data_IF_866510564292
#
_entry.id   IF_866510564292
#
_cell.length_a   1.000
_cell.length_b   1.000
_cell.length_c   1.000
_cell.angle_alpha   90.00
_cell.angle_beta   90.00
_cell.angle_gamma   90.00
#
_symmetry.space_group_name_H-M   'P 1'
#
loop_
_entity.id
_entity.type
_entity.pdbx_description
1 polymer ?
#
# COMPACT_ATOMS: atom_id res chain seq x y z
N UNK A 1 -25.41 35.67 -56.93
CA UNK A 1 -26.32 35.49 -55.85
C UNK A 1 -25.42 33.79 -56.04
N UNK A 2 -25.09 33.18 -55.27
CA UNK A 2 -24.37 31.85 -54.86
C UNK A 2 -24.56 30.70 -54.86
N UNK A 3 -24.63 30.27 -56.61
CA UNK A 3 -25.13 28.68 -57.32
C UNK A 3 -25.19 27.88 -56.15
N UNK A 4 -26.16 27.50 -55.42
CA UNK A 4 -25.66 26.46 -54.76
C UNK A 4 -25.88 24.90 -54.97
N UNK A 5 -25.18 24.41 -55.45
CA UNK A 5 -25.37 23.03 -56.68
C UNK A 5 -25.59 22.20 -55.25
N UNK A 6 -26.38 21.16 -55.68
CA UNK A 6 -26.91 19.92 -54.92
C UNK A 6 -25.86 19.13 -54.56
N UNK A 7 -25.09 19.32 -55.10
CA UNK A 7 -23.52 18.07 -54.38
C UNK A 7 -23.18 18.88 -53.15
N UNK A 8 -23.22 20.10 -53.16
CA UNK A 8 -22.52 20.85 -52.20
C UNK A 8 -23.57 20.87 -51.10
N UNK A 9 -24.97 20.68 -51.12
CA UNK A 9 -25.92 20.65 -50.26
C UNK A 9 -25.88 18.84 -50.05
N UNK A 10 -25.63 18.19 -50.79
CA UNK A 10 -25.63 16.64 -50.24
C UNK A 10 -24.45 16.39 -49.36
N UNK A 11 -23.56 17.24 -49.69
CA UNK A 11 -21.85 16.79 -48.97
C UNK A 11 -21.86 17.45 -47.95
N UNK A 12 -22.55 19.22 -47.56
CA UNK A 12 -23.14 19.69 -46.05
C UNK A 12 -24.28 18.89 -45.26
N UNK A 13 -25.11 18.05 -46.25
CA UNK A 13 -25.87 17.15 -45.03
C UNK A 13 -25.30 16.24 -44.68
N UNK A 14 -24.35 15.28 -45.41
CA UNK A 14 -23.61 14.35 -44.87
C UNK A 14 -22.44 14.77 -43.77
N UNK A 15 -22.01 15.84 -43.75
CA UNK A 15 -21.16 16.41 -42.97
C UNK A 15 -22.10 16.96 -41.69
N UNK A 16 -23.60 17.23 -41.66
CA UNK A 16 -23.91 17.45 -40.28
C UNK A 16 -24.42 16.39 -39.97
N UNK A 17 -25.25 15.43 -40.67
CA UNK A 17 -25.39 13.98 -40.59
C UNK A 17 -23.99 13.26 -39.32
N UNK A 18 -22.76 13.61 -39.51
CA UNK A 18 -21.97 13.06 -38.90
C UNK A 18 -21.53 14.31 -37.77
N UNK A 19 -21.97 15.07 -37.70
CA UNK A 19 -21.26 16.09 -36.82
C UNK A 19 -21.48 15.60 -34.98
N UNK A 20 -22.69 15.23 -34.99
CA UNK A 20 -23.16 14.32 -33.42
C UNK A 20 -22.18 13.19 -33.28
N UNK A 21 -21.47 12.20 -34.44
CA UNK A 21 -20.64 11.13 -33.91
C UNK A 21 -19.08 11.43 -33.43
N UNK A 22 -18.79 12.87 -34.54
CA UNK A 22 -17.57 13.95 -34.33
C UNK A 22 -17.06 14.53 -33.00
N UNK A 23 -18.42 15.29 -32.85
CA UNK A 23 -18.83 15.63 -31.07
C UNK A 23 -18.51 14.61 -30.18
N UNK A 24 -19.18 13.53 -30.49
CA UNK A 24 -18.90 12.38 -29.07
C UNK A 24 -17.50 11.68 -29.55
N UNK A 25 -17.03 11.78 -30.26
CA UNK A 25 -15.08 11.56 -30.30
C UNK A 25 -14.76 12.34 -29.70
N UNK A 26 -14.75 13.68 -29.90
CA UNK A 26 -13.87 14.75 -29.10
C UNK A 26 -14.29 14.70 -27.85
N UNK A 27 -15.27 14.62 -27.26
CA UNK A 27 -15.80 14.39 -25.65
C UNK A 27 -15.08 13.53 -25.55
N UNK A 28 -15.23 12.23 -26.14
CA UNK A 28 -14.54 10.78 -25.89
C UNK A 28 -13.26 11.28 -25.21
N UNK A 29 -12.70 11.92 -26.10
CA UNK A 29 -10.78 11.97 -26.54
C UNK A 29 -10.35 13.16 -25.24
N UNK A 30 -11.59 13.99 -24.89
CA UNK A 30 -10.92 14.97 -23.64
C UNK A 30 -11.48 14.29 -22.30
N UNK A 31 -12.83 13.46 -22.06
CA UNK A 31 -12.75 12.46 -21.51
C UNK A 31 -11.37 11.34 -20.84
N UNK A 32 -11.02 10.85 -21.41
CA UNK A 32 -10.11 9.92 -21.34
C UNK A 32 -8.81 10.65 -21.43
N UNK A 33 -8.74 11.93 -21.86
CA UNK A 33 -7.32 12.74 -21.15
C UNK A 33 -7.24 13.00 -19.31
N UNK A 34 -8.53 13.41 -19.67
CA UNK A 34 -8.57 13.84 -17.53
C UNK A 34 -8.78 12.69 -17.21
N UNK A 35 -9.19 11.30 -17.81
CA UNK A 35 -9.30 10.06 -16.80
C UNK A 35 -7.60 9.45 -16.78
N UNK A 36 -6.73 10.16 -17.70
CA UNK A 36 -5.19 9.57 -17.81
C UNK A 36 -4.37 10.72 -16.81
N UNK A 37 -5.07 12.13 -16.73
CA UNK A 37 -4.60 12.92 -16.23
C UNK A 37 -4.38 12.53 -14.73
N UNK A 38 -5.89 12.20 -14.49
CA UNK A 38 -6.01 12.01 -13.02
C UNK A 38 -5.34 10.69 -12.36
N UNK A 39 -4.92 9.49 -13.54
CA UNK A 39 -4.37 8.26 -12.54
C UNK A 39 -3.15 8.76 -12.62
N UNK A 40 -2.63 9.67 -13.47
CA UNK A 40 -0.40 9.88 -13.71
C UNK A 40 -0.80 10.62 -12.19
N UNK A 41 -1.82 11.81 -11.85
CA UNK A 41 -2.05 12.42 -10.81
C UNK A 41 -1.81 11.62 -9.67
N UNK A 42 -2.41 10.46 -9.37
CA UNK A 42 -2.80 9.51 -8.56
C UNK A 42 -1.70 8.87 -8.09
N UNK A 43 -0.78 8.35 -9.35
CA UNK A 43 0.50 7.66 -9.68
C UNK A 43 1.68 8.27 -8.90
N UNK A 44 1.22 9.51 -9.25
CA UNK A 44 2.35 10.75 -8.61
C UNK A 44 2.25 10.90 -6.94
N UNK A 45 1.10 10.97 -6.76
CA UNK A 45 0.79 10.86 -5.23
C UNK A 45 1.12 9.61 -4.44
N UNK A 46 0.55 8.60 -5.03
CA UNK A 46 1.22 7.25 -4.34
C UNK A 46 2.94 7.28 -4.35
N UNK A 47 3.67 7.82 -5.57
CA UNK A 47 4.78 7.95 -5.63
C UNK A 47 5.74 8.63 -3.99
N UNK A 48 5.15 9.78 -4.03
CA UNK A 48 5.28 11.33 -3.46
C UNK A 48 4.62 10.57 -1.69
N UNK A 49 3.99 10.11 -1.91
CA UNK A 49 3.85 8.94 -0.25
C UNK A 49 4.51 7.94 0.24
N UNK A 50 4.70 6.98 -0.59
CA UNK A 50 5.78 5.70 -0.86
C UNK A 50 7.07 6.30 -0.52
N UNK A 51 7.69 7.36 -1.41
CA UNK A 51 9.15 8.23 -0.75
C UNK A 51 8.97 8.91 0.35
N UNK A 52 7.79 9.17 1.15
CA UNK A 52 8.10 10.31 2.82
C UNK A 52 8.12 9.07 3.74
N UNK A 53 7.16 8.35 3.16
CA UNK A 53 7.45 7.06 4.34
C UNK A 53 8.21 6.26 4.31
N UNK A 54 9.33 6.46 3.17
CA UNK A 54 10.66 5.34 2.91
C UNK A 54 11.62 6.57 3.64
N UNK A 55 11.70 7.80 3.32
CA UNK A 55 12.71 8.24 3.50
C UNK A 55 13.00 9.21 5.00
N UNK A 56 11.44 9.93 5.61
CA UNK A 56 11.27 10.18 6.53
C UNK A 56 10.58 9.30 7.69
N UNK A 57 9.86 8.68 7.24
CA UNK A 57 9.11 7.82 8.49
C UNK A 57 10.08 6.49 8.59
N UNK A 58 10.12 5.62 8.01
CA UNK A 58 10.94 4.50 8.43
C UNK A 58 12.17 4.47 9.00
N UNK A 59 13.07 5.59 8.91
CA UNK A 59 14.30 5.83 9.96
C UNK A 59 13.91 6.53 11.50
N UNK A 60 12.40 6.50 11.49
CA UNK A 60 11.68 7.50 13.01
C UNK A 60 11.96 6.46 13.60
N UNK A 61 12.21 6.17 15.33
CA UNK A 61 11.82 4.85 16.20
C UNK A 61 10.61 4.26 16.18
N UNK A 62 10.11 3.21 16.17
CA UNK A 62 9.12 2.47 15.87
C UNK A 62 8.13 3.24 17.19
N UNK A 63 7.06 3.28 16.69
CA UNK A 63 5.73 3.71 18.23
C UNK A 63 4.68 2.33 18.13
N UNK A 64 5.56 1.34 18.93
CA UNK A 64 3.87 0.61 18.88
C UNK A 64 3.08 0.34 20.44
N UNK A 65 1.95 0.51 19.88
CA UNK A 65 0.97 0.66 21.44
C UNK A 65 1.14 -0.59 22.22
N UNK A 66 1.48 -0.61 23.07
CA UNK A 66 1.47 -1.71 23.92
C UNK A 66 0.29 -2.65 24.41
N UNK A 67 -1.03 -2.00 24.12
CA UNK A 67 -2.45 -2.74 24.03
C UNK A 67 -2.36 -3.76 23.37
N UNK A 68 -1.89 -3.77 22.01
CA UNK A 68 -2.02 -4.40 21.13
C UNK A 68 -0.89 -5.70 20.81
N UNK A 69 0.30 -5.07 21.67
CA UNK A 69 1.82 -6.22 21.35
C UNK A 69 1.57 -6.69 23.22
N UNK A 70 2.14 -8.15 22.84
CA UNK A 70 2.71 -9.35 23.42
C UNK A 70 4.67 -8.46 23.83
N UNK A 71 5.27 -8.12 23.16
CA UNK A 71 6.36 -7.56 23.27
C UNK A 71 6.28 -6.06 22.80
N UNK A 72 7.16 -5.44 23.60
CA UNK A 72 7.71 -4.09 22.42
C UNK A 72 9.22 -3.87 21.57
N UNK A 73 8.65 -3.37 20.67
CA UNK A 73 10.77 -2.72 20.12
C UNK A 73 11.65 -3.14 20.94
N UNK A 74 12.65 -3.12 20.67
CA UNK A 74 14.18 -2.81 21.17
C UNK A 74 14.01 -0.73 21.05
N UNK A 75 14.34 -0.36 22.38
CA UNK A 75 14.47 0.99 22.17
C UNK A 75 15.21 1.24 21.43
N UNK A 76 14.82 2.63 20.14
CA UNK A 76 15.21 3.21 18.91
C UNK A 76 14.97 2.59 17.66
N UNK A 77 14.64 1.14 18.04
CA UNK A 77 14.32 0.29 16.53
C UNK A 77 13.57 1.32 15.34
N UNK A 78 14.41 1.30 14.32
CA UNK A 78 13.30 1.89 13.14
C UNK A 78 12.74 0.97 12.02
N UNK A 79 11.75 1.46 11.60
CA UNK A 79 10.85 0.74 10.85
C UNK A 79 11.62 -0.32 9.91
N UNK A 80 12.65 0.84 9.33
CA UNK A 80 13.79 0.19 8.45
C UNK A 80 14.74 -1.05 8.86
N UNK A 81 15.30 -0.84 10.11
CA UNK A 81 16.36 -1.69 10.43
C UNK A 81 15.37 -3.37 10.60
N UNK A 82 13.83 -2.91 11.33
CA UNK A 82 12.99 -3.73 11.65
C UNK A 82 13.08 -4.77 10.24
N UNK A 83 12.54 -4.04 9.08
CA UNK A 83 12.56 -4.79 7.78
C UNK A 83 13.95 -5.34 7.44
N UNK A 84 15.20 -4.76 7.61
CA UNK A 84 16.53 -5.13 7.47
C UNK A 84 17.06 -6.56 8.41
N UNK A 85 16.47 -6.44 9.36
CA UNK A 85 17.02 -7.51 10.39
C UNK A 85 15.69 -8.70 10.01
N UNK A 86 14.40 -8.49 9.91
CA UNK A 86 14.07 -9.68 9.17
C UNK A 86 14.44 -10.75 7.99
N UNK A 87 14.82 -9.68 6.81
CA UNK A 87 15.39 -10.26 5.25
C UNK A 87 16.68 -10.66 6.08
N UNK A 88 16.75 -10.53 6.55
CA UNK A 88 18.82 -11.53 7.20
C UNK A 88 18.14 -12.43 7.22
N UNK A 89 17.28 -12.64 8.88
CA UNK A 89 16.77 -13.42 9.46
C UNK A 89 16.00 -14.55 8.47
N UNK A 90 15.52 -14.09 8.03
CA UNK A 90 15.03 -15.14 6.86
C UNK A 90 15.81 -15.82 5.81
N UNK A 91 16.86 -14.96 5.15
CA UNK A 91 17.84 -16.08 4.49
C UNK A 91 18.62 -16.36 5.22
N UNK A 92 18.95 -16.45 6.38
CA UNK A 92 19.48 -17.74 7.30
C UNK A 92 18.77 -18.63 7.40
N UNK A 93 17.37 -18.26 8.09
CA UNK A 93 16.49 -19.39 8.13
C UNK A 93 16.02 -19.97 7.26
N UNK A 94 16.16 -20.02 6.07
CA UNK A 94 16.04 -20.63 4.59
C UNK A 94 17.31 -21.54 4.04
N UNK A 95 18.87 -20.94 4.28
CA UNK A 95 20.01 -21.70 3.84
C UNK A 95 20.06 -22.82 5.13
N UNK A 96 19.54 -22.94 5.97
CA UNK A 96 20.10 -23.93 7.39
C UNK A 96 18.68 -25.25 7.44
N UNK A 97 17.22 -24.45 6.86
CA UNK A 97 16.21 -25.65 6.81
C UNK A 97 16.77 -25.79 4.94
N UNK A 98 16.83 -25.34 4.51
CA UNK A 98 17.09 -26.65 3.11
C UNK A 98 18.39 -27.32 3.16
N UNK A 99 19.43 -27.08 3.85
CA UNK A 99 20.85 -27.81 4.08
C UNK A 99 20.53 -29.01 5.01
N UNK A 100 19.42 -28.40 5.85
CA UNK A 100 18.74 -29.81 6.77
C UNK A 100 17.74 -30.93 6.14
N UNK A 101 17.24 -30.55 4.87
CA UNK A 101 16.16 -31.27 4.45
C UNK A 101 15.20 -30.88 4.96
N UNK A 102 15.18 -30.49 5.54
CA UNK A 102 13.61 -29.87 6.44
C UNK A 102 12.14 -29.03 5.00
N UNK A 103 13.11 -28.11 4.05
CA UNK A 103 12.65 -27.91 3.05
C UNK A 103 12.93 -27.76 1.73
N UNK A 104 12.24 -28.01 0.64
CA UNK A 104 12.18 -28.77 -1.01
C UNK A 104 12.67 -27.53 -1.65
N UNK A 105 12.18 -26.67 -0.90
CA UNK A 105 12.42 -25.15 -1.90
C UNK A 105 13.55 -24.20 -1.13
N UNK A 106 14.82 -23.60 -1.46
CA UNK A 106 15.61 -22.08 -0.85
C UNK A 106 15.00 -21.33 -0.30
N UNK A 107 13.86 -21.13 -1.32
CA UNK A 107 13.21 -19.48 -1.07
C UNK A 107 11.42 -19.75 -0.42
N UNK A 108 11.70 -20.46 0.72
CA UNK A 108 10.44 -20.51 0.67
C UNK A 108 9.25 -19.80 1.51
N UNK A 109 10.13 -19.30 2.83
CA UNK A 109 9.95 -18.18 3.76
C UNK A 109 10.06 -16.58 2.80
N UNK A 110 10.66 -16.41 2.19
CA UNK A 110 11.09 -14.92 1.48
C UNK A 110 9.64 -14.73 0.27
N UNK A 111 9.28 -15.66 -0.61
CA UNK A 111 8.24 -16.11 -1.35
C UNK A 111 6.94 -15.59 -0.46
N UNK A 112 6.75 -16.99 0.12
CA UNK A 112 5.54 -16.66 1.25
C UNK A 112 5.39 -15.00 1.54
N UNK A 113 6.33 -14.64 2.33
CA UNK A 113 6.63 -12.85 2.79
C UNK A 113 6.45 -11.85 1.65
N UNK A 114 6.91 -12.57 0.64
CA UNK A 114 6.70 -11.23 -0.73
C UNK A 114 5.41 -11.66 -1.08
N UNK A 115 4.83 -12.33 -1.32
CA UNK A 115 2.98 -12.48 -1.96
C UNK A 115 2.48 -12.07 -0.43
N UNK A 116 2.52 -12.50 0.64
CA UNK A 116 1.73 -12.00 1.81
C UNK A 116 1.96 -10.43 2.17
N UNK A 117 2.83 -9.62 1.62
CA UNK A 117 3.45 -8.14 2.22
C UNK A 117 2.73 -7.37 1.69
N UNK A 118 2.81 -7.23 0.34
CA UNK A 118 1.75 -6.43 -0.50
C UNK A 118 0.38 -6.01 0.18
N UNK A 119 -0.65 -7.41 0.42
CA UNK A 119 -1.78 -7.28 0.92
C UNK A 119 -1.94 -7.41 2.56
N UNK A 120 -0.81 -7.79 3.54
CA UNK A 120 -1.16 -7.31 5.06
C UNK A 120 -0.52 -5.78 5.05
N UNK A 121 0.57 -6.27 4.74
CA UNK A 121 1.59 -4.40 4.67
C UNK A 121 0.76 -3.11 4.65
N UNK A 122 0.50 -3.45 3.32
CA UNK A 122 -0.07 -2.22 2.45
C UNK A 122 -1.63 -2.04 2.11
N UNK A 123 -2.25 -2.98 1.71
CA UNK A 123 -3.64 -3.00 0.93
C UNK A 123 -4.66 -2.62 2.46
N UNK A 124 -4.49 -3.96 3.30
CA UNK A 124 -4.98 -4.32 4.34
C UNK A 124 -5.52 -2.58 5.39
N UNK A 125 -4.07 -2.43 5.96
CA UNK A 125 -4.04 -1.39 6.84
C UNK A 125 -4.92 -0.01 6.13
N UNK A 126 -4.50 0.10 5.18
CA UNK A 126 -5.27 1.26 4.11
C UNK A 126 -6.32 1.37 4.17
N UNK A 127 -7.16 0.09 3.71
CA UNK A 127 -8.58 -0.06 3.56
C UNK A 127 -8.71 0.33 5.10
N UNK A 128 -8.53 -0.16 5.87
CA UNK A 128 -8.43 -0.54 7.33
C UNK A 128 -8.79 0.65 8.09
N UNK A 129 -8.10 1.59 7.38
CA UNK A 129 -8.16 3.13 8.07
C UNK A 129 -9.10 3.79 7.43
N UNK A 130 -8.97 3.71 6.21
CA UNK A 130 -10.15 4.25 4.97
C UNK A 130 -11.41 4.16 5.52
N UNK A 131 -12.13 2.69 5.92
CA UNK A 131 -13.10 2.36 6.14
C UNK A 131 -13.73 3.07 7.61
N UNK A 132 -12.53 2.60 9.00
CA UNK A 132 -12.74 3.38 9.63
C UNK A 132 -12.98 4.77 9.88
N UNK A 133 -12.28 5.85 9.02
CA UNK A 133 -12.67 7.20 9.38
C UNK A 133 -13.66 7.80 7.98
N UNK A 134 -13.98 7.18 7.11
CA UNK A 134 -14.08 7.81 5.95
C UNK A 134 -16.22 7.45 6.12
N UNK A 135 -16.19 5.75 6.51
CA UNK A 135 -17.12 5.32 5.93
C UNK A 135 -17.83 4.53 7.52
N UNK A 136 -17.30 5.29 8.97
CA UNK A 136 -18.23 3.94 9.78
C UNK A 136 -19.22 4.32 9.44
N UNK A 137 -19.93 3.06 10.48
CA UNK A 137 -21.23 2.26 10.50
C UNK A 137 -21.94 1.30 9.06
N UNK A 138 -20.41 1.38 8.35
CA UNK A 138 -20.83 0.21 7.26
C UNK A 138 -20.52 -1.21 7.96
N UNK A 139 -20.74 -2.40 7.28
CA UNK A 139 -20.27 -3.72 7.30
C UNK A 139 -18.62 -3.82 7.33
N UNK A 140 -18.09 -3.11 6.72
CA UNK A 140 -16.79 -2.77 6.18
C UNK A 140 -15.50 -1.94 7.19
N UNK A 141 -16.75 -1.10 7.88
CA UNK A 141 -16.25 -0.12 8.90
C UNK A 141 -16.09 -1.17 10.45
N UNK A 142 -16.99 -2.02 10.49
CA UNK A 142 -17.22 -3.15 11.66
C UNK A 142 -16.14 -4.48 11.43
N UNK A 143 -16.08 -4.35 10.07
CA UNK A 143 -14.93 -5.57 9.71
C UNK A 143 -13.64 -5.15 10.38
N UNK A 144 -13.27 -3.61 9.59
CA UNK A 144 -12.20 -2.96 10.17
C UNK A 144 -12.01 -2.93 11.72
N UNK A 145 -12.50 -2.49 12.05
CA UNK A 145 -12.41 -1.87 13.60
C UNK A 145 -12.85 -3.19 14.27
N UNK A 146 -12.95 -4.35 14.46
CA UNK A 146 -13.28 -5.51 15.21
C UNK A 146 -12.16 -6.91 14.77
N UNK A 147 -11.63 -6.57 12.91
CA UNK A 147 -10.96 -7.11 12.68
C UNK A 147 -9.24 -6.62 13.03
N UNK A 148 -8.23 -7.85 13.30
CA UNK A 148 -7.20 -7.46 13.61
C UNK A 148 -6.14 -6.97 15.46
N UNK A 149 -7.30 -7.46 15.97
CA UNK A 149 -7.35 -7.28 17.70
C UNK A 149 -8.36 -5.75 17.74
N UNK A 150 -8.77 -5.30 16.78
CA UNK A 150 -9.18 -3.77 16.83
C UNK A 150 -8.18 -3.02 16.79
N UNK A 151 -6.57 -2.87 16.48
CA UNK A 151 -5.97 -2.10 16.19
C UNK A 151 -6.50 -1.25 14.92
N UNK A 152 -6.53 0.25 15.61
CA UNK A 152 -7.03 1.37 14.35
C UNK A 152 -6.08 2.14 14.81
N UNK A 153 -5.64 3.03 14.32
CA UNK A 153 -5.02 4.35 14.35
C UNK A 153 -6.12 5.42 15.53
N UNK A 154 -5.15 6.25 16.43
CA UNK A 154 -5.77 7.28 17.12
C UNK A 154 -6.56 8.07 16.16
N UNK A 155 -7.70 8.72 16.46
CA UNK A 155 -8.44 9.84 15.78
C UNK A 155 -7.98 10.93 15.68
N UNK A 156 -7.03 11.40 17.07
CA UNK A 156 -6.14 12.89 17.07
C UNK A 156 -5.23 12.77 15.99
N UNK A 157 -4.84 11.41 15.36
CA UNK A 157 -3.85 11.62 14.00
C UNK A 157 -4.04 12.30 13.28
N UNK A 158 -3.62 13.23 11.89
CA UNK A 158 -3.87 13.43 10.44
C UNK A 158 -3.85 11.95 9.82
N UNK A 159 -4.22 12.09 8.33
CA UNK A 159 -4.39 10.65 7.81
C UNK A 159 -2.87 9.98 7.78
N UNK A 160 -2.18 10.67 7.38
CA UNK A 160 -0.90 10.30 7.29
C UNK A 160 -0.02 9.91 8.22
N UNK A 161 0.04 10.28 9.24
CA UNK A 161 0.49 9.70 10.62
C UNK A 161 -0.46 8.28 11.03
N UNK A 162 -1.75 9.27 10.82
CA UNK A 162 -2.76 7.73 11.17
C UNK A 162 -2.42 5.93 10.51
N UNK A 163 -2.40 6.17 8.88
CA UNK A 163 -1.72 5.23 8.12
C UNK A 163 -0.11 4.87 8.31
N UNK A 164 0.38 5.48 8.41
CA UNK A 164 1.89 5.27 9.61
C UNK A 164 2.09 4.34 10.87
N UNK A 165 1.27 5.17 11.20
CA UNK A 165 1.28 4.30 13.10
C UNK A 165 0.29 2.78 12.70
N UNK A 166 -0.49 2.64 11.85
CA UNK A 166 -1.33 1.33 11.32
C UNK A 166 -0.50 0.50 10.88
N UNK A 167 0.65 1.27 9.48
CA UNK A 167 1.32 0.20 9.25
C UNK A 167 2.51 -0.78 10.20
N UNK A 168 2.96 0.52 11.26
CA UNK A 168 4.09 0.15 12.28
C UNK A 168 3.63 -0.84 13.17
N UNK A 169 2.17 -0.89 13.23
CA UNK A 169 1.41 -1.73 14.57
C UNK A 169 1.22 -2.90 14.05
N UNK A 170 0.29 -2.81 12.65
CA UNK A 170 0.35 -4.25 12.30
C UNK A 170 1.32 -4.90 11.64
N UNK A 171 2.42 -4.28 10.79
CA UNK A 171 3.46 -4.78 10.97
C UNK A 171 4.12 -6.08 12.27
N UNK A 172 4.40 -5.38 13.51
CA UNK A 172 4.69 -5.85 14.85
C UNK A 172 4.12 -7.16 14.93
N UNK A 173 2.38 -6.75 14.49
CA UNK A 173 1.63 -8.36 15.06
C UNK A 173 2.21 -9.27 14.04
N UNK A 174 2.02 -8.87 12.36
CA UNK A 174 2.23 -9.75 11.72
C UNK A 174 3.71 -10.78 11.38
N UNK A 175 4.87 -9.75 12.10
CA UNK A 175 5.98 -10.36 11.22
C UNK A 175 6.76 -10.29 12.45
N UNK A 176 6.82 -10.26 13.79
CA UNK A 176 7.20 -10.45 14.83
C UNK A 176 6.24 -11.26 15.72
N UNK A 177 5.22 -10.86 16.43
CA UNK A 177 4.12 -11.54 17.05
C UNK A 177 3.89 -12.89 16.45
N UNK A 178 3.25 -12.88 15.24
CA UNK A 178 2.43 -14.49 14.79
C UNK A 178 2.77 -14.56 13.15
N UNK A 179 4.65 -14.80 13.22
CA UNK A 179 5.04 -14.57 11.83
C UNK A 179 5.07 -16.13 10.92
N UNK A 180 4.94 -15.80 9.98
CA UNK A 180 4.81 -17.24 9.25
C UNK A 180 5.42 -17.96 8.99
N UNK A 181 6.98 -17.12 9.86
CA UNK A 181 8.14 -18.34 9.42
C UNK A 181 9.44 -17.76 10.46
N UNK A 182 8.64 -18.52 11.80
CA UNK A 182 9.21 -18.35 13.66
C UNK A 182 10.38 -17.68 13.60
N UNK A 183 10.78 -16.23 12.73
CA UNK A 183 12.11 -15.71 13.43
C UNK A 183 11.99 -15.69 14.98
N UNK A 184 13.21 -15.05 15.59
CA UNK A 184 13.14 -14.85 16.68
C UNK A 184 12.57 -13.36 16.66
N UNK A 185 12.44 -12.45 17.99
CA UNK A 185 12.18 -11.11 18.09
C UNK A 185 13.34 -10.47 17.70
N UNK A 186 13.33 -9.13 17.02
CA UNK A 186 14.53 -8.67 16.34
C UNK A 186 15.90 -7.83 17.89
N UNK A 187 16.89 -8.17 17.56
CA UNK A 187 18.05 -7.82 18.72
C UNK A 187 18.32 -7.02 18.45
N UNK A 188 18.76 -5.84 19.29
CA UNK A 188 19.41 -4.67 18.83
C UNK A 188 21.05 -5.15 18.17
N UNK A 189 20.91 -4.64 16.85
CA UNK A 189 22.61 -4.59 16.68
C UNK A 189 23.43 -4.19 17.32
N UNK A 190 24.15 -5.18 17.84
CA UNK A 190 25.58 -4.40 18.74
C UNK A 190 26.11 -3.18 18.05
N UNK A 191 25.91 -2.55 18.69
CA UNK A 191 26.42 -0.64 18.61
C UNK A 191 27.83 -1.43 18.49
N UNK A 192 27.97 -0.89 17.34
CA UNK A 192 29.52 -0.95 16.89
C UNK A 192 30.25 0.09 17.74
N UNK A 193 30.85 -0.39 18.68
CA UNK A 193 31.39 0.40 20.07
C UNK A 193 32.49 1.49 18.87
N UNK A 194 32.37 2.67 18.91
CA UNK A 194 33.20 3.80 18.24
C UNK A 194 34.37 3.32 18.25
#
# INVERSE_FOLDING_TARGET
MSVVTAKGLKKAASNLFWLPFRAALVFFEWLTKILVAAVLVGLVGVLALGAYFYFVKSNQPMQIDPRYARSLPPEGLTFRELWQDRFAGWTKLEEQNYQSGKWKLRYACRLGVLYWFVPYQIVAPTLRIYYARFRPGTPMAEIAVHGFKGMIAPDNLNLIDALWWQFENETWYYWVEDPLCDLPPPKRPAQASP
#
